data_IF_479599578089
#
_entry.id   IF_479599578089
#
_cell.length_a   1.000
_cell.length_b   1.000
_cell.length_c   1.000
_cell.angle_alpha   90.00
_cell.angle_beta   90.00
_cell.angle_gamma   90.00
#
_symmetry.space_group_name_H-M   'P 1'
#
loop_
_entity.id
_entity.type
_entity.pdbx_description
1 polymer ?
#
# COMPACT_ATOMS: atom_id res chain seq x y z
N UNK A 1 -10.85 26.45 29.93
CA UNK A 1 -9.68 26.04 28.39
C UNK A 1 -9.79 27.27 27.71
N UNK A 2 -8.62 28.11 27.56
CA UNK A 2 -8.57 29.47 27.35
C UNK A 2 -8.70 29.43 25.27
N UNK A 3 -8.47 30.73 25.09
CA UNK A 3 -8.37 30.92 23.50
C UNK A 3 -8.26 29.54 22.29
N UNK A 4 -9.02 29.25 21.83
CA UNK A 4 -8.55 28.01 20.65
C UNK A 4 -7.35 28.20 20.06
N UNK A 5 -6.30 28.09 19.97
CA UNK A 5 -5.11 28.09 19.31
C UNK A 5 -5.51 27.79 18.15
N UNK A 6 -5.09 28.41 16.68
CA UNK A 6 -5.46 28.10 15.22
C UNK A 6 -4.99 26.64 14.87
N UNK A 7 -5.65 25.93 13.86
CA UNK A 7 -4.92 24.77 13.65
C UNK A 7 -5.35 23.50 14.49
N UNK A 8 -6.04 23.51 15.56
CA UNK A 8 -5.21 22.82 16.90
C UNK A 8 -6.91 21.85 16.98
N UNK A 9 -7.00 20.72 17.47
CA UNK A 9 -8.33 20.10 17.46
C UNK A 9 -8.35 19.77 19.07
N UNK A 10 -9.52 20.12 19.69
CA UNK A 10 -9.93 19.61 21.11
C UNK A 10 -9.31 17.95 21.75
N UNK A 11 -8.95 17.23 22.14
CA UNK A 11 -8.80 16.05 22.72
C UNK A 11 -8.91 15.62 24.01
N UNK A 12 -9.70 15.06 24.64
CA UNK A 12 -10.02 14.28 26.38
C UNK A 12 -8.73 13.55 26.23
N UNK A 13 -8.06 13.74 27.58
CA UNK A 13 -6.70 12.90 28.36
C UNK A 13 -7.38 11.52 28.56
N UNK A 14 -8.51 11.84 29.13
CA UNK A 14 -9.45 10.11 29.78
C UNK A 14 -10.70 10.31 29.12
N UNK A 15 -10.61 9.22 28.00
CA UNK A 15 -11.89 9.03 27.74
C UNK A 15 -13.24 9.00 28.03
N UNK A 16 -13.41 8.46 29.31
CA UNK A 16 -14.27 8.33 30.52
C UNK A 16 -14.33 9.50 31.56
N UNK A 17 -13.12 10.55 31.53
CA UNK A 17 -13.85 11.80 32.31
C UNK A 17 -14.58 12.77 31.80
N UNK A 18 -14.84 14.20 32.26
CA UNK A 18 -16.11 14.88 31.85
C UNK A 18 -14.72 16.02 31.51
N UNK A 19 -15.57 17.08 30.39
CA UNK A 19 -14.83 18.32 29.79
C UNK A 19 -13.97 18.88 30.63
N UNK A 20 -13.13 19.04 31.73
CA UNK A 20 -12.18 19.08 32.71
C UNK A 20 -11.01 20.49 31.86
N UNK A 21 -11.11 21.25 32.53
CA UNK A 21 -9.44 21.95 31.58
C UNK A 21 -8.56 20.97 32.19
N UNK A 22 -8.64 20.09 33.21
CA UNK A 22 -7.08 19.26 33.78
C UNK A 22 -7.60 17.75 32.96
N UNK A 23 -8.66 17.70 31.90
CA UNK A 23 -8.63 16.47 31.27
C UNK A 23 -8.81 16.61 29.51
N UNK A 24 -8.71 18.05 29.00
CA UNK A 24 -8.61 18.26 27.76
C UNK A 24 -7.71 18.88 27.45
N UNK A 25 -6.83 18.35 25.98
CA UNK A 25 -5.62 19.11 25.77
C UNK A 25 -6.28 19.57 24.19
N UNK A 26 -5.51 20.92 23.24
CA UNK A 26 -5.15 20.90 22.41
C UNK A 26 -4.16 20.35 21.33
N UNK A 27 -4.86 19.16 20.71
CA UNK A 27 -3.64 18.48 19.99
C UNK A 27 -3.77 18.74 18.48
N UNK A 28 -2.36 18.67 17.82
CA UNK A 28 -2.31 18.82 16.53
C UNK A 28 -3.17 17.69 15.81
N UNK A 29 -4.35 18.15 14.86
CA UNK A 29 -4.68 17.30 14.10
C UNK A 29 -3.45 16.40 13.71
N UNK A 30 -3.19 15.42 14.07
CA UNK A 30 -2.48 14.40 13.15
C UNK A 30 -1.98 14.68 11.90
N UNK A 31 -1.33 15.00 11.12
CA UNK A 31 -1.56 15.43 9.41
C UNK A 31 -1.86 14.06 8.66
N UNK A 32 -2.84 13.58 7.95
CA UNK A 32 -2.72 12.25 7.22
C UNK A 32 -1.39 12.19 6.95
N UNK A 33 -1.31 10.55 7.75
CA UNK A 33 0.00 10.23 7.31
C UNK A 33 0.20 9.73 5.78
N UNK A 34 1.31 10.45 4.97
CA UNK A 34 0.81 10.24 3.38
C UNK A 34 1.45 8.68 3.42
N UNK A 35 0.41 7.84 3.49
CA UNK A 35 0.47 6.24 3.48
C UNK A 35 1.71 5.56 3.55
N UNK A 36 2.29 5.58 4.95
CA UNK A 36 2.70 4.76 5.44
C UNK A 36 2.55 3.59 5.11
N UNK A 37 2.60 2.76 3.97
CA UNK A 37 2.30 1.25 3.99
C UNK A 37 3.74 1.02 4.38
N UNK A 38 4.50 1.21 5.54
CA UNK A 38 5.63 0.63 6.08
C UNK A 38 5.19 -0.34 7.45
N UNK A 39 4.69 -1.58 6.42
CA UNK A 39 4.06 -2.83 7.43
C UNK A 39 3.32 -3.78 6.60
N UNK A 40 2.63 -3.54 5.24
CA UNK A 40 2.33 -4.50 4.73
C UNK A 40 3.39 -5.07 4.17
N UNK A 41 3.71 -6.79 4.60
CA UNK A 41 4.54 -7.40 3.85
C UNK A 41 4.54 -6.82 2.52
N UNK A 42 5.86 -6.45 1.78
CA UNK A 42 6.27 -6.04 0.63
C UNK A 42 6.62 -7.09 0.05
N UNK A 43 5.44 -7.21 -1.10
CA UNK A 43 5.41 -8.33 -1.92
C UNK A 43 5.40 -7.93 -3.67
N UNK A 44 5.95 -7.98 -3.90
CA UNK A 44 5.88 -7.14 -5.79
C UNK A 44 5.84 -8.82 -6.17
N UNK A 45 5.16 -8.67 -7.45
CA UNK A 45 5.35 -9.87 -8.65
C UNK A 45 6.03 -9.00 -10.26
N UNK A 46 6.74 -10.16 -10.31
CA UNK A 46 6.79 -9.56 -11.67
C UNK A 46 6.27 -10.36 -12.77
N UNK A 47 5.87 -9.67 -13.23
CA UNK A 47 5.00 -10.12 -14.91
C UNK A 47 5.61 -10.28 -16.41
N UNK A 48 5.42 -11.44 -16.78
CA UNK A 48 6.57 -11.16 -18.22
C UNK A 48 5.51 -12.03 -18.99
N UNK A 49 5.44 -11.11 -19.76
CA UNK A 49 4.91 -11.47 -21.22
C UNK A 49 5.13 -12.01 -22.60
N UNK A 50 4.72 -13.00 -23.35
CA UNK A 50 5.59 -13.46 -24.26
C UNK A 50 6.14 -12.84 -25.42
N UNK A 51 5.95 -11.60 -25.56
CA UNK A 51 5.88 -10.59 -26.55
C UNK A 51 7.71 -9.75 -25.85
N UNK A 52 8.39 -10.67 -24.49
CA UNK A 52 9.33 -10.11 -23.97
C UNK A 52 9.05 -8.69 -22.95
N UNK A 53 7.63 -8.56 -22.89
CA UNK A 53 7.87 -7.29 -21.59
C UNK A 53 7.90 -7.53 -20.22
N UNK A 54 8.87 -7.23 -19.43
CA UNK A 54 8.93 -7.54 -18.09
C UNK A 54 8.29 -6.49 -17.17
N UNK A 55 7.59 -6.68 -15.79
CA UNK A 55 7.37 -5.74 -15.62
C UNK A 55 7.40 -6.10 -13.84
N UNK A 56 7.42 -5.03 -13.05
CA UNK A 56 7.45 -5.61 -11.66
C UNK A 56 6.01 -4.53 -11.12
N UNK A 57 5.14 -5.14 -10.48
CA UNK A 57 4.25 -4.27 -9.64
C UNK A 57 4.30 -4.87 -8.23
N UNK A 58 3.37 -4.26 -7.26
CA UNK A 58 2.75 -4.59 -5.96
C UNK A 58 1.06 -4.16 -6.42
N UNK A 59 1.23 -3.72 -7.07
CA UNK A 59 -1.02 -3.94 -7.39
C UNK A 59 -1.48 -4.46 -8.57
N UNK A 60 -2.04 -5.62 -8.36
CA UNK A 60 -2.63 -6.36 -9.10
C UNK A 60 -3.76 -5.85 -9.71
N UNK A 61 -4.50 -5.11 -9.13
CA UNK A 61 -5.74 -4.18 -9.82
C UNK A 61 -5.19 -3.08 -10.95
N UNK A 62 -3.85 -2.45 -10.38
CA UNK A 62 -3.89 -1.21 -11.07
C UNK A 62 -3.26 -2.11 -12.58
N UNK A 63 -2.15 -2.91 -12.01
CA UNK A 63 -1.84 -3.75 -13.39
C UNK A 63 -2.41 -4.22 -14.39
N UNK A 64 -3.67 -5.18 -14.01
CA UNK A 64 -4.87 -5.49 -14.62
C UNK A 64 -5.15 -4.40 -15.20
N UNK A 65 -5.93 -3.47 -15.10
CA UNK A 65 -6.71 -2.48 -15.27
C UNK A 65 -5.45 -1.49 -16.80
N UNK A 66 -4.10 -1.60 -16.54
CA UNK A 66 -3.14 -0.98 -17.37
C UNK A 66 -3.45 -1.84 -18.65
N UNK A 67 -3.21 -3.19 -18.69
CA UNK A 67 -3.31 -4.20 -19.43
C UNK A 67 -4.31 -4.74 -20.42
N UNK A 68 -5.33 -4.50 -19.36
CA UNK A 68 -6.45 -4.78 -19.70
C UNK A 68 -6.87 -6.36 -19.52
N UNK A 69 -6.26 -6.79 -18.21
CA UNK A 69 -6.58 -8.23 -18.09
C UNK A 69 -7.44 -7.95 -17.08
N UNK A 70 -7.94 -9.67 -16.62
CA UNK A 70 -9.09 -9.58 -15.39
C UNK A 70 -8.23 -10.01 -14.28
N UNK A 71 -8.86 -9.12 -13.36
CA UNK A 71 -8.10 -9.30 -12.15
C UNK A 71 -8.21 -10.36 -11.44
N UNK A 72 -9.43 -11.38 -11.55
CA UNK A 72 -9.24 -12.68 -11.02
C UNK A 72 -8.03 -13.22 -11.80
N UNK A 73 -8.28 -13.29 -12.58
CA UNK A 73 -7.33 -14.27 -13.79
C UNK A 73 -6.00 -13.75 -13.72
N UNK A 74 -5.47 -12.91 -12.84
CA UNK A 74 -4.29 -12.36 -12.65
C UNK A 74 -3.53 -12.89 -11.02
N UNK A 75 -5.12 -12.88 -10.59
CA UNK A 75 -5.17 -13.47 -9.22
C UNK A 75 -4.78 -15.02 -9.09
N UNK A 76 -5.13 -15.54 -9.92
CA UNK A 76 -5.10 -17.01 -9.74
C UNK A 76 -3.78 -18.25 -10.38
N UNK A 77 -3.18 -16.26 -11.27
CA UNK A 77 -1.63 -16.80 -12.04
C UNK A 77 -0.58 -16.28 -10.69
N UNK A 78 -1.04 -15.65 -9.70
CA UNK A 78 -0.33 -15.27 -8.93
C UNK A 78 -0.57 -16.29 -7.16
N UNK A 79 -1.17 -16.59 -7.43
CA UNK A 79 -1.28 -18.13 -6.63
C UNK A 79 -0.84 -19.30 -6.81
N UNK A 80 -0.21 -19.75 -8.62
CA UNK A 80 -0.41 -20.67 -8.91
C UNK A 80 -0.83 -21.22 -9.69
N UNK A 81 -2.11 -20.89 -9.64
CA UNK A 81 -3.19 -22.65 -10.17
C UNK A 81 -3.32 -22.09 -11.68
N UNK A 82 -3.01 -20.63 -12.13
CA UNK A 82 -2.74 -20.95 -13.73
C UNK A 82 -1.18 -20.32 -14.35
N UNK A 83 -0.69 -21.30 -14.98
CA UNK A 83 1.19 -21.39 -15.78
C UNK A 83 0.79 -19.42 -16.33
N UNK A 84 -0.31 -19.34 -17.20
CA UNK A 84 -0.50 -18.00 -18.22
C UNK A 84 -1.68 -17.25 -17.99
N UNK A 85 -1.80 -16.18 -18.01
CA UNK A 85 -2.56 -15.30 -17.93
C UNK A 85 -2.47 -14.87 -18.89
N UNK A 86 -3.34 -14.56 -20.77
CA UNK A 86 -3.47 -13.79 -21.79
C UNK A 86 -2.16 -13.93 -22.26
N UNK A 87 -0.96 -14.29 -22.29
CA UNK A 87 0.36 -14.57 -22.43
C UNK A 87 1.46 -13.68 -21.33
N UNK A 88 0.82 -13.79 -19.87
CA UNK A 88 1.45 -13.13 -19.11
C UNK A 88 1.71 -13.96 -18.24
N UNK A 89 3.05 -14.36 -17.42
CA UNK A 89 3.25 -15.25 -16.40
C UNK A 89 3.59 -14.69 -15.21
N UNK A 90 3.47 -14.61 -13.47
CA UNK A 90 3.66 -13.76 -12.59
C UNK A 90 4.64 -14.89 -11.80
N UNK A 91 5.13 -14.23 -11.29
CA UNK A 91 6.28 -14.22 -10.09
C UNK A 91 6.12 -14.12 -9.32
N UNK A 92 5.48 -14.10 -7.76
CA UNK A 92 5.53 -13.98 -6.84
C UNK A 92 6.50 -13.47 -6.26
N UNK A 93 7.45 -12.80 -5.51
CA UNK A 93 8.66 -12.22 -4.67
C UNK A 93 7.91 -11.90 -3.14
N UNK A 94 8.63 -12.46 -2.33
CA UNK A 94 8.07 -12.71 -1.10
C UNK A 94 9.54 -12.00 -0.32
N UNK A 95 10.60 -12.14 -0.62
CA UNK A 95 12.32 -12.03 -0.27
C UNK A 95 12.58 -10.65 0.13
N UNK A 96 12.49 -9.71 1.45
CA UNK A 96 12.72 -8.56 1.23
C UNK A 96 13.66 -8.27 0.48
N UNK A 97 15.04 -8.99 0.32
CA UNK A 97 16.18 -8.57 -0.40
C UNK A 97 15.98 -8.42 -2.18
N UNK A 98 15.50 -9.36 -2.40
CA UNK A 98 14.75 -9.02 -4.06
C UNK A 98 14.25 -7.53 -4.73
N UNK A 99 13.41 -7.73 -3.68
CA UNK A 99 12.28 -6.46 -3.45
C UNK A 99 12.26 -5.22 -3.49
N UNK A 100 14.32 -4.79 -2.29
CA UNK A 100 14.76 -4.10 -2.13
C UNK A 100 15.49 -3.35 -3.40
N UNK A 101 16.27 -4.62 -3.98
CA UNK A 101 16.58 -4.50 -5.32
C UNK A 101 15.92 -3.85 -6.46
N UNK A 102 14.75 -4.82 -7.04
CA UNK A 102 13.31 -4.02 -7.73
C UNK A 102 13.17 -2.87 -7.35
N UNK A 103 13.26 -1.93 -6.10
CA UNK A 103 12.54 -0.90 -5.83
C UNK A 103 13.96 0.06 -6.41
N UNK A 104 15.07 -0.45 -5.70
CA UNK A 104 16.26 0.86 -5.92
C UNK A 104 16.69 0.71 -7.67
N UNK A 105 16.76 0.07 -8.32
CA UNK A 105 16.20 -0.18 -9.76
C UNK A 105 15.26 0.76 -10.13
N UNK A 106 14.26 0.98 -9.59
CA UNK A 106 13.04 1.96 -10.13
C UNK A 106 11.93 1.12 -10.90
N UNK A 107 12.45 -0.34 -11.04
CA UNK A 107 11.65 -0.80 -12.24
C UNK A 107 9.94 -1.39 -11.63
N UNK A 108 9.56 -0.09 -10.51
CA UNK A 108 8.14 -0.31 -10.37
C UNK A 108 7.62 1.01 -11.02
N UNK A 109 5.90 0.62 -11.76
CA UNK A 109 5.16 1.69 -12.15
C UNK A 109 3.99 1.42 -11.35
#
# INVERSE_FOLDING_TARGET
>A
MGLKPDGLILERIDSDGDYEPCNCRWVTPKGQIPNQHLGVEDWIFVAVHKDGTVVASNHRGKFAKKYELDAVEVGCCLDGELEECDGWRFKKLINGSDIKLIKDAKLLF
#
